data_IF_545393974596
#
_entry.id   IF_545393974596
#
_cell.length_a   1.000
_cell.length_b   1.000
_cell.length_c   1.000
_cell.angle_alpha   90.00
_cell.angle_beta   90.00
_cell.angle_gamma   90.00
#
_symmetry.space_group_name_H-M   'P 1'
#
loop_
_entity.id
_entity.type
_entity.pdbx_description
1 polymer ?
#
# COMPACT_ATOMS: atom_id res chain seq x y z
N UNK A 1 -33.32 -1.44 -7.90
CA UNK A 1 -32.42 -2.59 -8.42
C UNK A 1 -30.96 -1.75 -7.87
N UNK A 2 -30.28 -2.48 -6.50
CA UNK A 2 -29.53 -1.79 -5.99
C UNK A 2 -27.76 -2.93 -6.43
N UNK A 3 -26.90 -2.29 -7.22
CA UNK A 3 -26.34 -3.30 -7.92
C UNK A 3 -25.04 -3.59 -6.88
N UNK A 4 -25.00 -4.61 -6.07
CA UNK A 4 -24.17 -4.72 -4.63
C UNK A 4 -22.92 -5.13 -5.73
N UNK A 5 -22.24 -3.49 -5.51
CA UNK A 5 -20.57 -4.28 -6.18
C UNK A 5 -20.14 -5.03 -4.60
N UNK A 6 -20.06 -6.48 -5.06
CA UNK A 6 -18.66 -7.16 -4.21
C UNK A 6 -17.65 -6.53 -4.46
N UNK A 7 -17.18 -6.97 -3.11
CA UNK A 7 -15.75 -6.45 -2.78
C UNK A 7 -14.99 -6.66 -4.03
N UNK A 8 -14.32 -5.12 -4.60
CA UNK A 8 -13.48 -5.65 -5.31
C UNK A 8 -12.10 -5.59 -4.67
N UNK A 9 -11.51 -6.75 -4.50
CA UNK A 9 -10.53 -7.17 -3.80
C UNK A 9 -9.31 -6.35 -4.49
N UNK A 10 -8.44 -5.29 -3.90
CA UNK A 10 -8.03 -4.60 -4.11
C UNK A 10 -6.45 -5.55 -4.05
N UNK A 11 -6.03 -6.02 -5.23
CA UNK A 11 -5.00 -7.39 -5.01
C UNK A 11 -3.58 -6.25 -5.78
N UNK A 12 -2.72 -6.47 -4.56
CA UNK A 12 -1.22 -6.23 -5.16
C UNK A 12 -0.83 -7.74 -5.93
N UNK A 13 -0.37 -7.14 -6.96
CA UNK A 13 0.52 -7.98 -8.00
C UNK A 13 1.59 -8.72 -6.74
N UNK A 14 2.13 -8.07 -6.11
CA UNK A 14 3.31 -8.61 -5.63
C UNK A 14 3.39 -8.99 -3.64
N UNK A 15 2.28 -8.24 -3.29
CA UNK A 15 1.80 -8.60 -1.68
C UNK A 15 0.53 -8.67 -1.73
N UNK A 16 -0.23 -9.32 -2.44
CA UNK A 16 -1.93 -9.78 -2.21
C UNK A 16 -2.49 -8.52 -1.80
N UNK A 17 -3.49 -9.35 -1.08
CA UNK A 17 -4.71 -8.43 -1.10
C UNK A 17 -4.68 -6.89 0.05
N UNK A 18 -5.17 -5.99 -0.12
CA UNK A 18 -4.91 -4.40 0.20
C UNK A 18 -5.55 -4.96 1.87
N UNK A 19 -4.68 -4.48 2.77
CA UNK A 19 -5.38 -4.76 3.63
C UNK A 19 -5.04 -3.70 5.60
N UNK A 20 -5.84 -3.19 6.11
CA UNK A 20 -5.65 -2.87 7.02
C UNK A 20 -4.66 -2.82 8.01
N UNK A 21 -3.66 -1.64 8.20
CA UNK A 21 -3.20 -2.10 9.60
C UNK A 21 -3.00 -2.82 10.83
N UNK A 22 -2.35 -3.58 11.56
CA UNK A 22 -2.58 -4.18 12.73
C UNK A 22 -2.27 -3.54 13.77
N UNK A 23 -2.84 -3.39 15.27
CA UNK A 23 -2.70 -2.30 15.92
C UNK A 23 -2.17 -3.27 17.20
N UNK A 24 -1.75 -4.71 17.15
CA UNK A 24 -1.36 -5.28 18.22
C UNK A 24 0.31 -5.99 17.82
N UNK A 25 0.54 -5.65 16.75
CA UNK A 25 1.57 -6.45 15.93
C UNK A 25 2.35 -5.61 15.29
N UNK A 26 3.94 -5.60 14.92
CA UNK A 26 5.20 -4.86 14.86
C UNK A 26 4.54 -4.84 12.82
N UNK A 27 4.52 -4.21 12.31
CA UNK A 27 4.12 -3.72 10.74
C UNK A 27 5.67 -4.55 10.24
N UNK A 28 5.70 -5.37 8.98
CA UNK A 28 6.90 -5.13 8.32
C UNK A 28 6.49 -4.49 6.79
N UNK A 29 7.70 -4.58 6.19
CA UNK A 29 7.37 -3.94 4.75
C UNK A 29 6.18 -4.24 4.24
N UNK A 30 6.00 -4.80 3.92
CA UNK A 30 4.93 -6.01 3.26
C UNK A 30 3.44 -5.31 3.66
N UNK A 31 3.01 -5.36 5.49
CA UNK A 31 2.10 -5.08 5.91
C UNK A 31 2.12 -3.45 5.75
N UNK A 32 3.16 -2.66 5.42
CA UNK A 32 3.18 -1.07 5.14
C UNK A 32 2.71 -0.90 3.82
N UNK A 33 2.73 -1.99 2.79
CA UNK A 33 2.47 -1.50 1.46
C UNK A 33 1.20 -1.98 1.02
N UNK A 34 0.41 -3.01 1.94
CA UNK A 34 -0.91 -3.57 1.85
C UNK A 34 -1.48 -2.60 2.26
N UNK A 35 -1.41 -1.82 3.45
CA UNK A 35 -1.97 -0.65 4.07
C UNK A 35 -2.11 0.77 3.54
N UNK A 36 -0.84 0.74 2.36
CA UNK A 36 -0.62 2.03 1.32
C UNK A 36 -1.93 1.47 0.32
N UNK A 37 -2.07 0.70 0.08
CA UNK A 37 -3.12 0.38 -1.28
C UNK A 37 -4.41 0.32 -0.57
N UNK A 38 -4.60 0.13 0.90
CA UNK A 38 -5.93 0.65 1.61
C UNK A 38 -6.16 1.50 1.48
N UNK A 39 -5.42 2.44 2.05
CA UNK A 39 -5.37 4.56 2.11
C UNK A 39 -5.91 5.02 0.72
N UNK A 40 -4.19 4.38 -0.18
CA UNK A 40 -4.57 4.63 -1.61
C UNK A 40 -6.34 4.60 -1.84
N UNK A 41 -6.61 3.48 -1.92
CA UNK A 41 -8.26 2.93 -2.35
C UNK A 41 -9.76 4.37 -1.63
N UNK A 42 -9.25 3.68 -0.31
CA UNK A 42 -10.57 4.54 0.65
C UNK A 42 -10.26 6.62 0.44
N UNK A 43 -9.02 7.03 -0.11
CA UNK A 43 -8.85 8.23 -0.60
C UNK A 43 -9.32 8.87 -1.90
N UNK A 44 -9.57 7.55 -2.52
CA UNK A 44 -10.19 7.88 -4.10
C UNK A 44 -11.30 8.25 -3.73
N UNK A 45 -11.98 9.36 -4.27
CA UNK A 45 -13.76 9.80 -4.14
C UNK A 45 -14.09 9.12 -5.46
N UNK A 46 -15.09 8.64 -5.14
CA UNK A 46 -16.21 7.73 -6.27
C UNK A 46 -16.61 8.62 -7.12
N UNK A 47 -16.35 9.78 -7.50
CA UNK A 47 -17.01 10.54 -8.70
C UNK A 47 -15.47 11.59 -9.14
N UNK A 48 -14.81 11.13 -8.24
CA UNK A 48 -13.46 12.00 -9.39
C UNK A 48 -12.26 11.44 -9.95
N UNK A 49 -11.80 10.92 -10.58
CA UNK A 49 -10.48 9.85 -11.59
C UNK A 49 -8.75 10.29 -10.42
N UNK A 50 -8.91 11.67 -9.97
CA UNK A 50 -7.67 11.75 -9.84
C UNK A 50 -7.61 11.16 -8.75
N UNK A 51 -6.04 10.08 -9.09
CA UNK A 51 -5.31 9.74 -7.92
C UNK A 51 -4.65 10.42 -6.97
N UNK A 52 -5.18 10.15 -5.45
CA UNK A 52 -4.70 10.61 -3.95
C UNK A 52 -3.21 10.65 -4.22
N UNK A 53 -2.38 11.99 -3.95
CA UNK A 53 -1.09 11.84 -3.95
C UNK A 53 -0.27 11.26 -3.09
N UNK A 54 1.20 10.12 -3.29
CA UNK A 54 2.18 9.82 -2.37
C UNK A 54 2.22 10.18 -1.07
N UNK A 55 2.43 11.65 -0.94
CA UNK A 55 2.78 12.23 0.21
C UNK A 55 1.28 12.36 1.23
N UNK A 56 0.14 12.44 0.79
CA UNK A 56 -0.93 12.62 1.37
C UNK A 56 -0.94 10.86 2.14
N UNK A 57 -0.84 9.95 1.13
CA UNK A 57 -1.52 8.88 1.52
C UNK A 57 0.01 8.31 2.54
N UNK A 58 0.85 9.13 2.64
CA UNK A 58 2.47 8.52 3.47
C UNK A 58 2.08 9.45 4.57
N UNK A 59 1.47 10.52 4.85
CA UNK A 59 1.18 11.21 5.90
C UNK A 59 -0.19 10.11 6.90
N UNK A 60 -0.84 9.95 6.00
CA UNK A 60 -1.92 8.67 7.24
C UNK A 60 -1.40 8.03 7.81
N UNK A 61 -0.59 7.33 7.07
CA UNK A 61 0.20 5.56 7.10
C UNK A 61 1.27 5.87 8.45
N UNK A 62 2.14 7.06 8.16
CA UNK A 62 2.97 7.69 8.97
C UNK A 62 2.69 7.95 10.53
N UNK A 63 1.56 8.65 11.10
CA UNK A 63 0.96 9.15 11.69
C UNK A 63 0.35 7.58 12.27
N UNK A 64 -0.32 6.25 12.07
CA UNK A 64 -1.08 5.38 12.28
C UNK A 64 -0.03 4.06 12.33
N UNK A 65 1.48 4.13 11.37
CA UNK A 65 2.00 3.61 12.37
C UNK A 65 2.91 4.17 13.64
N UNK A 66 3.34 5.38 13.40
CA UNK A 66 3.89 6.22 15.21
C UNK A 66 2.94 5.96 16.41
N UNK A 67 1.40 5.63 16.25
CA UNK A 67 0.58 5.30 17.34
C UNK A 67 0.81 3.78 17.96
N UNK A 68 1.55 2.82 16.60
CA UNK A 68 1.52 1.29 16.89
C UNK A 68 3.48 1.13 17.45
N UNK A 69 3.83 2.33 17.34
CA UNK A 69 5.43 2.07 17.90
C UNK A 69 5.35 2.73 19.29
N UNK A 70 4.68 3.79 19.49
CA UNK A 70 4.45 4.33 20.87
C UNK A 70 3.50 3.63 21.79
N UNK A 71 2.61 2.39 21.43
CA UNK A 71 1.59 1.49 21.93
C UNK A 71 2.87 0.42 22.30
N UNK A 72 3.99 -0.25 21.46
CA UNK A 72 4.78 -0.98 21.62
C UNK A 72 6.06 -0.19 22.36
N UNK A 73 5.72 0.66 23.23
CA UNK A 73 7.16 1.46 23.71
C UNK A 73 8.52 1.29 22.86
N UNK A 74 8.32 1.65 21.64
CA UNK A 74 9.47 1.40 20.86
C UNK A 74 9.79 2.79 20.21
N UNK A 75 10.93 3.41 20.34
CA UNK A 75 11.90 5.02 20.23
C UNK A 75 11.20 5.43 18.88
N UNK A 76 10.18 5.92 18.80
CA UNK A 76 10.03 7.12 16.98
C UNK A 76 10.54 7.77 16.30
N UNK A 77 11.11 7.40 15.53
CA UNK A 77 12.42 8.19 14.61
C UNK A 77 11.33 9.09 14.53
N UNK A 78 12.00 10.41 13.50
CA UNK A 78 11.60 11.74 13.31
C UNK A 78 10.61 11.21 12.54
N UNK A 79 9.26 12.20 12.34
CA UNK A 79 8.14 11.73 11.40
C UNK A 79 8.65 12.06 9.94
N UNK A 80 9.17 12.82 9.51
CA UNK A 80 9.89 12.75 8.52
C UNK A 80 11.27 12.02 8.01
N UNK A 81 11.73 11.41 8.72
CA UNK A 81 12.12 9.82 8.75
C UNK A 81 11.53 9.30 7.99
N UNK A 82 10.33 8.34 8.72
CA UNK A 82 9.39 7.52 8.47
C UNK A 82 8.40 8.05 6.92
N UNK A 83 8.31 9.11 6.89
CA UNK A 83 7.95 9.56 5.35
C UNK A 83 8.38 9.11 4.34
N UNK A 84 9.99 9.01 4.86
CA UNK A 84 11.28 9.07 3.75
C UNK A 84 11.01 7.76 3.35
N UNK A 85 10.98 6.75 4.55
CA UNK A 85 11.01 5.01 4.38
C UNK A 85 9.83 5.07 3.74
N UNK A 86 8.85 5.73 3.57
CA UNK A 86 7.33 5.03 3.16
C UNK A 86 7.30 5.27 1.95
N UNK A 87 8.24 6.53 1.63
CA UNK A 87 8.23 7.01 -0.37
C UNK A 87 9.48 6.28 -0.36
N UNK A 88 10.14 5.93 0.04
CA UNK A 88 11.24 4.68 -0.52
C UNK A 88 10.82 3.35 -0.90
N UNK A 89 10.01 2.70 0.15
CA UNK A 89 9.23 1.63 -0.19
C UNK A 89 8.42 1.72 -1.25
N UNK A 90 7.79 2.87 -1.37
CA UNK A 90 6.41 3.09 -2.14
C UNK A 90 7.79 2.99 -3.87
N UNK A 91 8.75 3.51 -4.07
CA UNK A 91 9.64 3.48 -4.84
C UNK A 91 10.16 2.30 -5.29
N UNK A 92 10.72 1.33 -4.47
CA UNK A 92 10.68 -0.22 -4.64
C UNK A 92 10.20 -1.03 -4.87
N UNK A 93 8.71 -0.97 -4.30
CA UNK A 93 7.41 -1.28 -4.83
C UNK A 93 7.19 -0.87 -6.03
N UNK A 94 7.01 0.34 -6.64
CA UNK A 94 6.73 0.32 -8.07
C UNK A 94 8.09 -0.03 -9.12
N UNK A 95 9.17 -0.07 -8.52
CA UNK A 95 10.49 -0.16 -9.52
C UNK A 95 10.33 -2.03 -10.04
N UNK A 96 10.13 -2.84 -8.76
CA UNK A 96 9.66 -4.38 -8.78
C UNK A 96 7.74 -4.31 -9.54
N UNK A 97 6.92 -3.71 -8.99
CA UNK A 97 5.89 -3.53 -10.17
C UNK A 97 6.11 -3.60 -11.64
N UNK A 98 7.10 -2.45 -12.35
CA UNK A 98 7.06 -2.08 -13.56
C UNK A 98 8.11 -3.48 -14.30
N UNK A 99 8.83 -3.97 -13.22
CA UNK A 99 9.68 -5.11 -13.90
C UNK A 99 8.59 -6.66 -14.01
N UNK A 100 7.72 -6.67 -12.79
CA UNK A 100 6.88 -7.71 -13.24
C UNK A 100 5.76 -7.72 -13.98
N UNK A 101 5.46 -6.31 -14.70
CA UNK A 101 4.56 -6.19 -15.63
C UNK A 101 5.61 -6.25 -16.82
N UNK A 102 6.60 -5.76 -17.08
CA UNK A 102 7.10 -6.22 -18.39
C UNK A 102 7.06 -7.50 -18.49
N UNK A 103 7.68 -8.75 -17.72
CA UNK A 103 7.71 -9.83 -17.90
C UNK A 103 6.43 -10.67 -17.83
N UNK A 104 5.34 -9.93 -17.36
CA UNK A 104 4.01 -10.85 -17.81
C UNK A 104 3.47 -10.44 -19.34
N UNK A 105 3.78 -9.43 -19.66
CA UNK A 105 3.39 -9.31 -20.71
C UNK A 105 4.50 -9.89 -21.97
N UNK A 106 5.46 -10.84 -21.67
CA UNK A 106 6.36 -11.29 -22.73
C UNK A 106 5.47 -12.70 -22.89
N UNK A 107 5.38 -13.51 -24.20
CA UNK A 107 4.42 -13.90 -24.88
C UNK A 107 4.64 -15.61 -23.88
N UNK A 108 6.21 -15.62 -23.60
CA UNK A 108 6.23 -17.21 -22.77
C UNK A 108 5.93 -17.68 -21.94
N UNK A 109 5.14 -16.36 -21.04
CA UNK A 109 4.60 -16.56 -19.75
C UNK A 109 2.66 -17.19 -20.10
N UNK A 110 2.28 -16.46 -21.25
CA UNK A 110 1.07 -16.87 -21.56
C UNK A 110 0.24 -18.09 -22.35
N UNK A 111 1.68 -18.98 -22.66
CA UNK A 111 1.74 -20.20 -22.85
C UNK A 111 2.03 -21.52 -22.25
N UNK A 112 1.59 -20.63 -21.03
CA UNK A 112 1.75 -21.60 -19.69
C UNK A 112 1.07 -21.64 -18.19
N UNK A 113 -0.09 -20.93 -18.77
CA UNK A 113 -1.80 -21.08 -18.11
C UNK A 113 -2.47 -21.76 -18.96
#
# INVERSE_FOLDING_TARGET
MACVLTRNKLKCLIFGDAKELSNNVLPTFEDVMQYYLFVKHKLKPEITSKEPSVSSIAEIIAVDLEKVWLKALIPVVSHTRVLQMIKTYHDQYRNILKSAKSRINIETFKKKL
#
